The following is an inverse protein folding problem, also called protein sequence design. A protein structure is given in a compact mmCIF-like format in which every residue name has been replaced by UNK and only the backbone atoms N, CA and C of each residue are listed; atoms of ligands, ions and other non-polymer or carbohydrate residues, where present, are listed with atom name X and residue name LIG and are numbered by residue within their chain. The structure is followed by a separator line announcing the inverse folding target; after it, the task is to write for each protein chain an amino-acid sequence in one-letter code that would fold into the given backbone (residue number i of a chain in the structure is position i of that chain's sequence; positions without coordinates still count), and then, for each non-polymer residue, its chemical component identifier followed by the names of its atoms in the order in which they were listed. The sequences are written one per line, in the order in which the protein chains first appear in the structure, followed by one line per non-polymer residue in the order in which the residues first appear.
data_IF_151154052231
#
_entry.id   IF_151154052231
#
_cell.length_a   1.000
_cell.length_b   1.000
_cell.length_c   1.000
_cell.angle_alpha   90.00
_cell.angle_beta   90.00
_cell.angle_gamma   90.00
#
_symmetry.space_group_name_H-M   'P 1'
#
loop_
_entity.id
_entity.type
_entity.pdbx_description
1 polymer ?
#
# COMPACT_ATOMS: atom_id res chain seq x y z
N UNK A 1 -8.69 -7.00 17.26
CA UNK A 1 -8.16 -8.09 18.11
C UNK A 1 -7.25 -8.74 17.22
N UNK A 2 -6.58 -8.88 18.35
CA UNK A 2 -5.09 -9.93 18.39
C UNK A 2 -5.65 -11.57 18.09
N UNK A 3 -4.88 -12.13 16.90
CA UNK A 3 -5.69 -13.38 17.11
C UNK A 3 -4.48 -14.20 18.08
N UNK A 4 -5.40 -15.64 18.22
CA UNK A 4 -4.81 -16.44 18.99
C UNK A 4 -3.39 -16.94 18.20
N UNK A 5 -3.21 -16.95 17.19
CA UNK A 5 -1.64 -17.29 16.08
C UNK A 5 -0.76 -15.89 16.71
N UNK A 6 -0.97 -14.66 16.54
CA UNK A 6 -0.38 -13.44 16.99
C UNK A 6 0.05 -13.50 18.47
N UNK A 7 -1.10 -14.21 19.20
CA UNK A 7 -0.39 -14.20 20.75
C UNK A 7 0.35 -15.39 20.75
N UNK A 8 0.41 -16.08 20.24
CA UNK A 8 1.20 -17.57 20.28
C UNK A 8 2.75 -16.79 20.09
N UNK A 9 2.77 -16.09 18.74
CA UNK A 9 3.88 -15.38 18.13
C UNK A 9 4.80 -14.69 19.46
N UNK A 10 4.16 -13.59 19.63
CA UNK A 10 4.19 -13.21 20.54
C UNK A 10 4.42 -13.61 22.47
N UNK A 11 3.87 -14.82 22.92
CA UNK A 11 4.56 -15.40 23.91
C UNK A 11 5.96 -16.31 23.70
N UNK A 12 6.28 -16.65 22.35
CA UNK A 12 7.28 -17.17 22.17
C UNK A 12 8.73 -16.55 21.53
N UNK A 13 8.27 -15.07 21.22
CA UNK A 13 9.38 -14.31 21.16
C UNK A 13 10.06 -13.83 22.79
N UNK A 14 9.87 -14.15 23.70
CA UNK A 14 10.41 -14.10 24.59
C UNK A 14 10.83 -12.43 25.21
N UNK A 15 9.32 -11.97 24.28
CA UNK A 15 9.15 -10.44 24.45
C UNK A 15 8.54 -10.21 25.68
N UNK A 16 8.01 -10.87 26.93
CA UNK A 16 7.41 -11.58 27.63
C UNK A 16 7.46 -12.46 28.72
N UNK A 17 7.98 -12.30 30.00
CA UNK A 17 8.08 -13.66 30.95
C UNK A 17 6.44 -14.66 31.08
N UNK A 18 6.90 -15.81 31.35
CA UNK A 18 5.73 -16.38 31.44
C UNK A 18 4.60 -15.77 32.25
N UNK A 19 4.50 -15.04 33.14
CA UNK A 19 4.07 -14.76 34.61
C UNK A 19 3.38 -13.41 33.35
N UNK A 20 3.91 -12.46 32.32
CA UNK A 20 3.02 -11.10 31.52
C UNK A 20 2.35 -11.78 30.83
N UNK A 21 2.70 -13.16 29.86
CA UNK A 21 1.74 -13.53 28.94
C UNK A 21 0.69 -14.49 29.61
N UNK A 22 0.55 -14.65 30.91
CA UNK A 22 -0.40 -15.07 31.52
C UNK A 22 -1.69 -14.29 32.13
N UNK A 23 -0.90 -13.27 32.54
CA UNK A 23 -1.40 -11.65 32.89
C UNK A 23 -2.47 -11.59 31.62
N UNK A 24 -1.84 -11.22 30.23
CA UNK A 24 -2.33 -10.48 29.11
C UNK A 24 -3.33 -11.91 28.57
N UNK A 25 -3.03 -13.26 28.54
CA UNK A 25 -4.26 -13.98 28.45
C UNK A 25 -5.52 -13.97 29.15
N UNK A 26 -5.11 -14.09 30.42
CA UNK A 26 -6.14 -13.88 31.50
C UNK A 26 -7.31 -12.49 31.07
N UNK A 27 -6.31 -11.02 30.90
CA UNK A 27 -6.82 -10.08 30.43
C UNK A 27 -8.26 -9.88 29.22
N UNK A 28 -7.57 -10.85 28.32
CA UNK A 28 -8.37 -11.03 27.11
C UNK A 28 -9.64 -11.80 27.18
N UNK A 29 -9.23 -13.23 28.03
CA UNK A 29 -10.44 -14.43 28.00
C UNK A 29 -11.66 -14.53 29.09
N UNK A 30 -11.50 -13.28 30.83
CA UNK A 30 -11.63 -13.78 31.25
C UNK A 30 -12.86 -12.74 31.31
N UNK A 31 -14.24 -12.37 31.94
CA UNK A 31 -15.05 -11.61 31.92
C UNK A 31 -15.44 -12.02 33.78
N UNK A 32 -15.32 -10.98 34.39
CA UNK A 32 -14.96 -9.72 34.38
C UNK A 32 -13.45 -9.32 33.73
N UNK A 33 -12.94 -8.55 32.92
CA UNK A 33 -11.40 -8.45 32.37
C UNK A 33 -10.76 -8.12 33.98
N UNK A 34 -9.59 -9.21 33.98
CA UNK A 34 -8.40 -8.92 35.38
C UNK A 34 -7.60 -7.59 34.75
N UNK A 35 -7.66 -6.55 35.62
CA UNK A 35 -6.78 -5.35 35.36
C UNK A 35 -5.06 -5.80 35.57
N UNK A 36 -4.83 -5.16 34.62
CA UNK A 36 -3.04 -5.82 34.72
C UNK A 36 -2.48 -4.45 34.55
N UNK A 37 -1.07 -4.78 34.92
CA UNK A 37 -0.29 -3.25 35.45
C UNK A 37 0.40 -2.83 34.35
N UNK A 38 0.04 -3.32 33.26
CA UNK A 38 0.15 -2.67 31.55
C UNK A 38 -0.66 -1.18 31.45
N UNK A 39 -0.41 -0.46 30.74
CA UNK A 39 -1.65 0.81 29.97
C UNK A 39 -2.28 -0.33 29.37
N UNK A 40 -3.44 -0.55 29.46
CA UNK A 40 -4.64 -1.20 28.86
C UNK A 40 -4.74 -0.13 28.13
N UNK A 41 -4.61 1.37 28.40
CA UNK A 41 -5.05 2.29 26.99
C UNK A 41 -3.94 1.98 26.14
N UNK A 42 -4.55 2.25 24.72
CA UNK A 42 -3.39 2.56 23.73
C UNK A 42 -2.56 3.01 23.51
N UNK A 43 -1.39 2.63 23.64
CA UNK A 43 -0.12 3.59 23.50
C UNK A 43 -0.68 4.31 22.20
N UNK A 44 -0.48 5.97 22.57
CA UNK A 44 -0.99 6.69 21.16
C UNK A 44 0.65 6.77 20.19
N UNK A 45 1.55 6.17 20.60
CA UNK A 45 2.49 5.71 19.54
C UNK A 45 2.38 4.03 18.82
N UNK A 46 0.84 3.28 19.09
CA UNK A 46 1.11 2.40 18.31
C UNK A 46 0.33 2.91 17.14
N UNK A 47 0.91 2.74 15.74
CA UNK A 47 0.65 3.04 14.70
C UNK A 47 -0.12 2.19 14.32
N UNK A 48 -1.13 1.06 14.08
CA UNK A 48 -1.83 0.23 13.40
C UNK A 48 -1.60 0.09 11.64
N UNK A 49 -0.80 -0.56 11.53
CA UNK A 49 -0.51 -0.78 9.88
C UNK A 49 -1.56 -0.88 9.80
N UNK A 50 -2.27 -0.40 8.30
CA UNK A 50 -2.89 -0.75 7.44
C UNK A 50 -2.81 -0.70 6.12
N UNK A 51 -3.46 -1.35 4.97
CA UNK A 51 -3.60 -1.35 3.91
C UNK A 51 -4.40 -1.31 2.75
N UNK A 52 -4.39 -0.39 1.64
CA UNK A 52 -6.07 -0.27 1.12
C UNK A 52 -5.29 -0.42 -0.11
N UNK A 53 -6.08 -1.75 -0.84
CA UNK A 53 -6.24 -1.87 -2.19
C UNK A 53 -6.82 -0.88 -3.03
N UNK A 54 -6.16 -0.50 -4.52
CA UNK A 54 -7.09 -0.31 -5.00
C UNK A 54 -7.75 -1.20 -6.64
N UNK A 55 -7.33 -2.09 -6.35
CA UNK A 55 -7.48 -2.98 -7.95
C UNK A 55 -8.15 -4.51 -7.32
N UNK A 56 -9.41 -5.01 -7.80
CA UNK A 56 -9.88 -6.15 -7.58
C UNK A 56 -9.62 -7.12 -8.08
N UNK A 57 -8.09 -7.08 -9.38
CA UNK A 57 -8.24 -8.35 -10.33
C UNK A 57 -7.08 -8.06 -10.75
N UNK A 58 -6.41 -8.86 -11.20
CA UNK A 58 -5.09 -8.48 -12.17
C UNK A 58 -5.39 -8.14 -13.46
N UNK A 59 -4.57 -7.38 -14.49
CA UNK A 59 -5.12 -7.06 -15.72
C UNK A 59 -3.73 -7.55 -16.68
N UNK A 60 -4.36 -8.05 -17.51
CA UNK A 60 -3.86 -8.41 -19.14
C UNK A 60 -2.84 -7.31 -19.87
N UNK A 61 -2.67 -6.38 -19.16
CA UNK A 61 -2.35 -4.76 -19.59
C UNK A 61 -1.35 -4.10 -18.80
N UNK A 62 -0.37 -3.61 -19.02
CA UNK A 62 0.85 -2.90 -18.18
C UNK A 62 0.24 -1.76 -18.52
N UNK A 63 0.89 -0.54 -16.71
CA UNK A 63 0.51 0.47 -16.83
C UNK A 63 1.36 1.35 -15.44
N UNK A 64 1.80 2.98 -15.84
CA UNK A 64 1.98 3.69 -15.01
C UNK A 64 1.25 4.70 -14.45
N UNK A 65 1.31 4.83 -13.34
CA UNK A 65 1.06 6.83 -12.52
C UNK A 65 -0.52 7.02 -12.08
N UNK A 66 -0.58 7.05 -11.24
CA UNK A 66 -1.76 7.66 -10.04
C UNK A 66 -2.21 8.54 -9.16
N UNK A 67 -3.29 9.28 -9.36
CA UNK A 67 -3.43 9.80 -8.38
C UNK A 67 -4.51 9.55 -7.03
N UNK A 68 -4.48 10.11 -5.86
CA UNK A 68 -5.21 9.48 -4.63
C UNK A 68 -5.75 10.60 -4.03
N UNK A 69 -6.96 10.93 -3.27
CA UNK A 69 -7.55 11.56 -2.37
C UNK A 69 -7.89 10.81 -1.18
N UNK A 70 -7.68 11.26 0.41
CA UNK A 70 -7.74 10.41 1.31
C UNK A 70 -8.96 11.28 2.36
N UNK A 71 -9.87 11.04 3.16
CA UNK A 71 -10.88 11.65 3.40
C UNK A 71 -10.47 11.89 5.03
N UNK A 72 -9.50 10.83 5.45
CA UNK A 72 -8.82 11.14 7.12
C UNK A 72 -7.14 11.12 7.23
N UNK A 73 -6.82 12.12 8.27
CA UNK A 73 -5.39 11.89 7.85
C UNK A 73 -4.86 11.23 8.42
N UNK A 74 -3.97 10.28 7.76
CA UNK A 74 -2.82 9.52 7.51
C UNK A 74 -1.69 9.44 7.89
N UNK A 75 -0.31 8.56 7.98
CA UNK A 75 0.58 8.26 7.72
C UNK A 75 1.21 7.38 6.95
N UNK A 76 1.19 7.50 5.74
CA UNK A 76 2.02 7.00 4.79
C UNK A 76 3.08 6.34 4.87
N UNK A 77 3.54 5.05 4.94
CA UNK A 77 4.79 4.55 5.26
C UNK A 77 5.07 3.83 3.68
N UNK A 78 4.51 3.58 2.66
CA UNK A 78 5.22 3.13 1.63
C UNK A 78 3.64 2.27 0.49
N UNK A 79 4.20 2.40 -0.52
CA UNK A 79 3.44 1.56 -1.25
C UNK A 79 3.31 0.31 -1.94
N UNK A 80 2.58 -0.73 -2.37
CA UNK A 80 2.74 -2.03 -2.90
C UNK A 80 3.00 -1.28 -4.18
N UNK A 81 4.12 -2.46 -4.81
CA UNK A 81 3.89 -2.25 -6.18
C UNK A 81 4.31 -3.74 -6.86
N UNK A 82 3.84 -4.43 -8.03
CA UNK A 82 3.74 -5.68 -8.71
C UNK A 82 4.71 -5.79 -9.16
N UNK A 83 5.53 -7.04 -8.40
CA UNK A 83 6.52 -8.11 -8.93
C UNK A 83 6.81 -7.91 -10.63
N UNK A 84 7.69 -8.48 -11.15
CA UNK A 84 7.87 -9.09 -12.18
C UNK A 84 7.25 -9.92 -12.79
N UNK A 85 6.48 -10.08 -14.02
CA UNK A 85 5.74 -11.45 -14.73
C UNK A 85 6.74 -11.40 -15.92
N UNK A 86 6.64 -12.77 -16.12
CA UNK A 86 7.47 -13.51 -17.58
C UNK A 86 6.76 -12.67 -18.74
N UNK A 87 8.08 -12.89 -19.95
CA UNK A 87 8.07 -11.84 -20.79
C UNK A 87 7.01 -13.24 -21.87
N UNK A 88 6.16 -12.05 -22.75
CA UNK A 88 5.05 -13.02 -23.72
C UNK A 88 6.11 -13.68 -24.46
N UNK A 89 6.62 -15.11 -24.93
CA UNK A 89 7.41 -15.54 -25.73
C UNK A 89 8.59 -16.58 -25.16
N UNK A 90 8.40 -16.50 -23.46
CA UNK A 90 9.73 -17.08 -22.96
C UNK A 90 8.74 -18.17 -22.33
N UNK A 91 7.69 -19.07 -22.45
CA UNK A 91 7.66 -20.06 -22.43
C UNK A 91 7.45 -21.08 -23.63
N UNK A 92 8.68 -22.35 -22.91
CA UNK A 92 9.09 -23.21 -24.23
C UNK A 92 10.52 -23.15 -24.22
N UNK A 93 11.55 -22.85 -24.00
CA UNK A 93 12.96 -23.15 -23.48
C UNK A 93 13.42 -23.56 -22.48
N UNK A 94 13.67 -24.60 -21.45
CA UNK A 94 14.64 -25.30 -20.66
C UNK A 94 14.97 -24.57 -19.27
N UNK A 95 14.11 -24.18 -18.35
CA UNK A 95 14.84 -24.54 -16.76
C UNK A 95 13.45 -25.12 -16.39
N UNK A 96 14.08 -25.97 -15.75
CA UNK A 96 13.01 -26.48 -14.51
C UNK A 96 11.93 -25.91 -13.69
N UNK A 97 10.39 -26.50 -14.33
CA UNK A 97 9.22 -25.22 -13.96
C UNK A 97 9.07 -25.69 -12.35
N UNK A 98 10.06 -25.45 -11.44
CA UNK A 98 10.18 -25.60 -10.00
C UNK A 98 11.09 -24.67 -9.25
N UNK A 99 12.28 -24.03 -9.77
CA UNK A 99 12.80 -23.01 -9.80
C UNK A 99 12.17 -21.43 -9.60
N UNK A 100 11.73 -20.79 -8.90
CA UNK A 100 11.76 -19.71 -8.26
C UNK A 100 12.70 -18.47 -8.84
N UNK A 101 12.70 -17.51 -9.69
CA UNK A 101 13.75 -16.87 -10.28
C UNK A 101 13.56 -15.60 -9.31
N UNK A 102 14.31 -15.80 -8.44
CA UNK A 102 14.58 -14.29 -7.56
C UNK A 102 15.11 -13.19 -8.19
N UNK A 103 14.54 -11.86 -7.76
CA UNK A 103 14.84 -10.66 -8.38
C UNK A 103 15.22 -9.49 -7.86
N UNK A 104 15.49 -8.42 -8.10
CA UNK A 104 15.99 -7.13 -7.00
C UNK A 104 15.89 -6.17 -7.84
N UNK A 105 15.13 -4.89 -7.94
CA UNK A 105 15.69 -3.96 -8.90
C UNK A 105 15.44 -3.12 -8.06
N UNK A 106 15.89 -1.11 -7.89
CA UNK A 106 15.94 0.02 -7.90
C UNK A 106 14.40 0.53 -8.18
N UNK A 107 13.50 1.34 -7.30
CA UNK A 107 12.04 1.79 -7.71
C UNK A 107 12.90 3.08 -6.74
N UNK A 108 12.20 4.18 -7.56
CA UNK A 108 12.01 5.44 -7.03
C UNK A 108 10.54 5.64 -6.68
N UNK A 109 9.59 5.86 -5.64
CA UNK A 109 8.75 6.31 -5.10
C UNK A 109 8.52 7.83 -4.55
N UNK A 110 7.01 8.67 -5.15
CA UNK A 110 7.03 9.71 -5.37
C UNK A 110 5.91 9.86 -4.85
N UNK A 111 5.54 11.18 -3.31
CA UNK A 111 4.33 11.61 -3.44
C UNK A 111 3.81 12.93 -3.07
N UNK A 112 3.09 13.33 -4.14
CA UNK A 112 2.78 14.80 -4.77
C UNK A 112 1.77 15.33 -4.15
N UNK A 113 1.82 16.57 -3.64
CA UNK A 113 0.21 17.49 -3.37
C UNK A 113 -0.07 18.01 -3.83
N UNK A 114 -1.57 17.20 -4.64
CA UNK A 114 -2.09 18.63 -6.22
C UNK A 114 -2.86 19.97 -4.82
N UNK A 115 -2.48 20.91 -5.22
CA UNK A 115 -3.14 22.07 -5.10
C UNK A 115 -4.07 22.88 -6.64
N UNK A 116 -5.41 23.06 -6.56
CA UNK A 116 -6.25 23.35 -6.91
C UNK A 116 -6.22 24.45 -7.02
N UNK A 117 -5.79 25.00 -8.42
CA UNK A 117 -5.97 26.53 -8.74
C UNK A 117 -7.87 26.71 -9.12
N UNK A 118 -7.60 28.28 -9.36
CA UNK A 118 -8.89 28.55 -9.72
C UNK A 118 -8.81 28.84 -11.44
N UNK A 119 -7.11 28.75 -11.50
CA UNK A 119 -6.97 28.77 -13.21
C UNK A 119 -7.01 27.24 -14.08
N UNK A 120 -7.65 26.47 -13.94
CA UNK A 120 -7.29 25.60 -14.64
C UNK A 120 -6.24 24.49 -14.86
N UNK A 121 -4.79 24.98 -13.76
CA UNK A 121 -3.43 24.28 -13.23
C UNK A 121 -3.49 24.21 -12.38
N UNK A 122 -3.67 22.60 -12.33
CA UNK A 122 -3.17 21.79 -11.02
C UNK A 122 -1.79 21.68 -10.79
N UNK A 123 -1.01 22.80 -9.96
CA UNK A 123 0.35 22.56 -9.87
C UNK A 123 0.46 21.39 -8.23
N UNK A 124 1.88 20.62 -8.47
CA UNK A 124 1.63 19.22 -7.48
C UNK A 124 3.10 20.06 -6.98
N UNK A 125 3.44 19.78 -5.63
CA UNK A 125 4.64 20.18 -4.85
C UNK A 125 5.11 18.84 -4.43
N UNK A 126 6.15 18.33 -4.56
CA UNK A 126 7.00 17.20 -4.15
C UNK A 126 7.05 16.96 -2.89
N UNK A 127 6.13 16.46 -2.00
CA UNK A 127 5.76 15.96 -1.07
C UNK A 127 6.80 15.08 -0.05
N UNK A 128 7.26 14.36 -1.07
CA UNK A 128 8.18 13.06 -0.64
C UNK A 128 8.88 12.06 -1.47
N UNK A 129 9.97 11.83 -1.89
CA UNK A 129 10.88 11.09 -2.69
C UNK A 129 11.08 9.75 -1.89
N UNK A 130 11.72 8.74 -2.37
CA UNK A 130 12.44 8.00 -1.88
C UNK A 130 12.90 6.86 -2.92
N UNK A 131 14.39 6.49 -3.10
CA UNK A 131 15.00 5.15 -3.48
C UNK A 131 14.63 4.17 -2.99
N UNK A 132 14.06 3.28 -3.29
CA UNK A 132 13.93 2.14 -2.34
C UNK A 132 14.72 0.85 -3.24
N UNK A 133 15.71 -0.21 -2.89
CA UNK A 133 15.42 -1.32 -3.46
C UNK A 133 14.42 -2.26 -2.93
N UNK A 134 13.94 -2.95 -3.79
CA UNK A 134 12.76 -3.76 -3.66
C UNK A 134 12.84 -4.93 -4.42
N UNK A 135 13.26 -6.24 -3.92
CA UNK A 135 12.84 -7.73 -4.29
C UNK A 135 12.02 -8.87 -4.23
N UNK A 136 11.92 -9.52 -5.24
CA UNK A 136 10.60 -10.50 -4.94
C UNK A 136 11.05 -11.46 -6.16
N UNK A 137 10.37 -12.36 -5.88
CA UNK A 137 9.87 -14.11 -6.83
C UNK A 137 9.29 -13.90 -7.55
N UNK A 138 9.86 -14.29 -8.97
CA UNK A 138 9.15 -14.36 -10.49
C UNK A 138 8.11 -15.33 -10.61
N UNK A 139 6.96 -14.59 -11.38
CA UNK A 139 5.70 -15.15 -11.38
C UNK A 139 4.91 -14.79 -9.43
N UNK A 140 5.55 -14.11 -8.39
CA UNK A 140 4.83 -14.33 -7.55
C UNK A 140 3.67 -12.52 -7.74
N UNK A 141 2.66 -12.37 -8.11
CA UNK A 141 1.73 -11.35 -8.08
C UNK A 141 1.70 -10.44 -6.85
N UNK A 142 1.85 -11.08 -5.93
CA UNK A 142 1.44 -10.28 -4.33
C UNK A 142 2.44 -9.38 -4.52
N UNK A 143 1.96 -7.78 -4.67
CA UNK A 143 2.78 -6.68 -4.43
C UNK A 143 4.01 -6.71 -3.35
N UNK A 144 5.38 -6.30 -3.98
CA UNK A 144 6.48 -6.02 -3.06
C UNK A 144 6.22 -4.56 -1.98
N UNK A 145 6.36 -4.11 -1.54
CA UNK A 145 6.47 -2.89 -0.19
C UNK A 145 7.44 -2.07 -0.45
N UNK A 146 7.97 -0.68 -1.45
CA UNK A 146 8.55 0.29 -1.23
C UNK A 146 8.36 1.20 -0.24
N UNK A 147 9.31 1.13 0.74
CA UNK A 147 8.62 2.01 2.14
C UNK A 147 9.52 2.94 1.67
N UNK A 148 8.78 4.60 2.49
CA UNK A 148 9.63 5.76 2.33
C UNK A 148 10.66 5.52 3.80
N UNK A 149 11.82 6.19 4.17
CA UNK A 149 12.51 5.93 5.41
C UNK A 149 11.27 6.73 6.86
N UNK A 150 10.65 7.99 6.43
CA UNK A 150 9.84 7.97 7.80
C UNK A 150 8.73 8.46 6.83
N UNK A 151 7.74 7.82 7.84
CA UNK A 151 5.87 7.93 7.15
C UNK A 151 5.59 9.57 7.13
N UNK A 152 5.12 9.47 5.17
CA UNK A 152 4.43 10.98 5.14
C UNK A 152 3.21 11.29 5.34
N UNK A 153 3.10 12.36 5.70
CA UNK A 153 1.61 12.88 6.43
C UNK A 153 0.87 13.50 5.38
N UNK A 154 -0.37 12.55 5.14
CA UNK A 154 -1.48 12.34 4.60
C UNK A 154 -2.21 13.79 5.11
N UNK A 155 -2.80 14.54 4.55
CA UNK A 155 -4.54 15.78 5.74
C UNK A 155 -5.61 15.16 4.88
N UNK A 156 -6.18 15.14 5.41
CA UNK A 156 -7.71 14.90 5.47
C UNK A 156 -7.76 15.66 4.11
N UNK A 157 -8.64 15.65 2.99
CA UNK A 157 -9.42 16.36 2.10
C UNK A 157 -8.13 17.31 0.92
N UNK A 158 -7.15 17.18 1.11
CA UNK A 158 -6.05 16.79 0.26
C UNK A 158 -5.57 16.32 -0.60
N UNK A 159 -5.76 16.14 -2.15
CA UNK A 159 -5.69 15.15 -3.09
C UNK A 159 -4.38 15.02 -3.39
N UNK A 160 -3.48 13.84 -3.46
CA UNK A 160 -2.58 13.49 -3.53
C UNK A 160 -1.92 12.80 -4.89
N UNK A 161 -0.92 12.83 -5.62
CA UNK A 161 -0.36 12.04 -6.72
C UNK A 161 0.97 11.05 -6.10
N UNK A 162 0.36 9.78 -6.12
CA UNK A 162 1.28 8.79 -6.28
C UNK A 162 2.14 8.02 -7.59
N UNK A 163 3.47 8.50 -7.33
CA UNK A 163 4.22 8.06 -8.36
C UNK A 163 5.03 6.78 -8.35
N UNK A 164 5.59 5.94 -8.74
CA UNK A 164 6.77 4.82 -8.69
C UNK A 164 7.35 4.93 -10.52
N UNK A 165 8.75 5.20 -10.37
CA UNK A 165 9.44 4.67 -11.21
C UNK A 165 10.52 3.78 -11.13
N UNK A 166 10.72 2.11 -11.97
CA UNK A 166 11.90 1.88 -11.80
C UNK A 166 13.24 2.48 -12.47
N UNK A 167 14.33 2.35 -11.72
CA UNK A 167 15.19 3.09 -12.39
C UNK A 167 16.26 2.12 -13.42
N UNK A 168 15.83 1.01 -13.23
CA UNK A 168 16.41 0.14 -14.40
C UNK A 168 15.62 -0.60 -15.55
N UNK A 169 15.25 0.52 -16.49
CA UNK A 169 14.00 0.39 -17.20
C UNK A 169 14.23 -0.68 -18.66
N UNK A 170 15.06 -1.36 -18.52
CA UNK A 170 15.74 -2.13 -20.14
C UNK A 170 15.09 -3.55 -20.07
N UNK A 171 14.26 -3.72 -18.70
CA UNK A 171 13.67 -5.42 -18.83
C UNK A 171 12.65 -5.77 -18.13
N UNK A 172 12.27 -4.71 -17.60
CA UNK A 172 11.43 -5.10 -16.48
C UNK A 172 9.65 -4.84 -17.21
N UNK A 173 9.21 -6.06 -17.67
CA UNK A 173 7.26 -6.34 -17.62
C UNK A 173 7.01 -6.93 -16.02
N UNK A 174 6.14 -6.24 -15.56
CA UNK A 174 5.78 -6.38 -14.52
C UNK A 174 3.74 -6.68 -14.63
N UNK A 175 3.66 -7.47 -13.18
CA UNK A 175 1.98 -7.44 -13.24
C UNK A 175 1.52 -6.50 -13.10
N UNK A 176 0.09 -6.20 -13.47
CA UNK A 176 -0.98 -5.08 -13.30
C UNK A 176 -1.72 -5.03 -12.80
N UNK A 177 -2.67 -4.06 -11.83
CA UNK A 177 -4.22 -4.44 -11.55
C UNK A 177 -5.20 -3.67 -12.59
N UNK A 178 -6.36 -4.79 -12.61
CA UNK A 178 -7.84 -4.33 -12.98
C UNK A 178 -8.60 -3.89 -12.36
N UNK A 179 -9.92 -3.28 -12.81
CA UNK A 179 -10.80 -3.05 -12.18
C UNK A 179 -10.77 -2.12 -10.98
N UNK A 180 -9.97 -1.17 -11.30
CA UNK A 180 -9.78 -0.13 -10.23
C UNK A 180 -10.89 0.34 -9.75
N UNK A 181 -10.50 0.45 -8.04
CA UNK A 181 -12.36 0.99 -7.52
C UNK A 181 -12.08 2.55 -7.38
N UNK A 182 -12.91 3.26 -7.53
CA UNK A 182 -13.14 4.93 -7.47
C UNK A 182 -13.11 5.13 -5.60
N UNK A 183 -13.71 4.41 -5.25
CA UNK A 183 -13.79 4.63 -3.50
C UNK A 183 -13.53 3.22 -2.80
N UNK A 184 -12.24 3.12 -1.74
CA UNK A 184 -11.76 1.88 -1.05
C UNK A 184 -12.20 2.40 0.23
N UNK A 185 -13.12 1.24 1.26
CA UNK A 185 -13.26 1.81 2.80
C UNK A 185 -12.30 0.80 3.42
N UNK A 186 -11.34 0.67 4.26
CA UNK A 186 -11.05 0.35 4.91
C UNK A 186 -11.70 0.15 5.93
N UNK A 187 -12.06 -0.57 6.66
CA UNK A 187 -12.29 -0.62 8.66
C UNK A 187 -11.15 -0.71 9.01
N UNK A 188 -11.42 0.00 10.36
CA UNK A 188 -10.61 0.34 11.46
C UNK A 188 -11.22 -0.27 12.72
N UNK A 189 -10.00 -0.65 13.61
CA UNK A 189 -10.65 -0.48 15.26
C UNK A 189 -12.08 -0.27 15.51
N UNK A 190 -12.74 -0.56 16.64
CA UNK A 190 -14.21 0.26 17.25
C UNK A 190 -15.19 0.92 15.77
N UNK A 191 -15.00 0.19 14.78
CA UNK A 191 -16.14 -0.18 14.04
C UNK A 191 -16.30 1.72 13.42
N UNK A 192 -14.79 2.50 13.31
CA UNK A 192 -14.49 2.90 12.63
C UNK A 192 -14.08 2.70 11.19
N UNK A 193 -14.09 3.31 10.14
CA UNK A 193 -13.65 3.55 9.36
C UNK A 193 -13.01 4.90 8.55
N UNK A 194 -12.20 4.63 6.71
CA UNK A 194 -11.55 5.70 6.42
C UNK A 194 -11.68 5.53 5.08
N UNK A 195 -12.36 5.96 4.23
CA UNK A 195 -12.33 6.10 2.72
C UNK A 195 -11.10 6.50 1.65
N UNK A 196 -10.92 6.39 0.95
CA UNK A 196 -9.90 6.53 -0.06
C UNK A 196 -10.44 6.66 -1.38
N UNK A 197 -10.52 7.72 -1.61
CA UNK A 197 -10.76 8.42 -3.34
C UNK A 197 -9.90 8.32 -4.10
N UNK A 198 -10.38 7.65 -5.51
CA UNK A 198 -9.33 6.97 -6.28
C UNK A 198 -9.78 7.49 -7.85
N UNK A 199 -8.69 9.09 -7.94
CA UNK A 199 -8.89 9.28 -9.37
C UNK A 199 -8.55 9.35 -10.89
N UNK A 200 -8.81 8.99 -11.76
CA UNK A 200 -8.21 8.68 -12.96
C UNK A 200 -7.35 10.44 -13.49
N UNK A 201 -6.00 10.38 -13.64
CA UNK A 201 -5.67 11.42 -13.73
C UNK A 201 -5.47 11.65 -15.57
N UNK A 202 -6.42 12.58 -16.10
CA UNK A 202 -6.84 12.44 -17.48
C UNK A 202 -5.16 13.66 -18.20
N UNK A 203 -4.14 13.28 -17.12
CA UNK A 203 -3.41 14.23 -18.50
C UNK A 203 -1.71 13.48 -18.02
N UNK A 204 -1.76 12.49 -18.64
CA UNK A 204 -0.28 11.65 -19.41
C UNK A 204 0.38 12.56 -20.45
N UNK A 205 0.70 13.78 -20.14
CA UNK A 205 1.40 14.50 -21.10
C UNK A 205 2.85 14.05 -21.48
N UNK A 206 3.46 12.61 -20.62
CA UNK A 206 4.42 11.93 -21.22
C UNK A 206 4.60 10.89 -21.80
N UNK A 207 3.40 10.65 -22.58
CA UNK A 207 3.09 9.06 -23.71
C UNK A 207 3.30 9.35 -24.69
N UNK A 208 4.44 10.71 -25.31
CA UNK A 208 4.92 10.78 -26.68
C UNK A 208 5.53 9.63 -27.25
N UNK A 209 5.24 8.68 -27.49
CA UNK A 209 5.71 7.36 -28.71
C UNK A 209 4.96 6.18 -28.31
N UNK A 210 3.88 5.78 -27.58
CA UNK A 210 3.18 4.98 -28.04
C UNK A 210 1.29 5.07 -27.19
N UNK A 211 0.81 4.89 -28.01
CA UNK A 211 -0.32 5.39 -27.55
C UNK A 211 -1.06 4.28 -26.71
N UNK A 212 -0.69 3.90 -25.37
CA UNK A 212 -1.27 3.39 -24.92
C UNK A 212 -3.26 3.25 -24.67
N UNK A 213 -3.51 3.35 -25.16
CA UNK A 213 -5.77 3.31 -25.75
C UNK A 213 -5.95 3.26 -24.36
N UNK A 214 -5.96 3.78 -22.88
CA UNK A 214 -6.25 3.64 -21.64
C UNK A 214 -7.62 4.42 -21.40
N UNK A 215 -7.71 5.34 -21.72
CA UNK A 215 -8.31 6.46 -21.48
C UNK A 215 -9.50 7.11 -22.56
N UNK A 216 -9.86 6.27 -23.86
CA UNK A 216 -10.75 7.25 -24.67
C UNK A 216 -12.01 6.97 -24.84
N UNK A 217 -12.71 5.68 -24.29
CA UNK A 217 -13.94 5.24 -24.26
C UNK A 217 -14.74 4.89 -23.13
N UNK A 218 -15.53 5.25 -22.74
CA UNK A 218 -16.23 4.97 -21.81
C UNK A 218 -16.81 3.80 -21.07
N UNK A 219 -15.84 3.36 -20.50
CA UNK A 219 -15.75 2.17 -19.98
C UNK A 219 -14.63 2.37 -18.19
N UNK A 220 -15.20 2.08 -17.42
CA UNK A 220 -14.43 2.58 -16.04
C UNK A 220 -13.15 1.50 -15.90
N UNK A 221 -12.62 1.13 -16.46
CA UNK A 221 -11.64 -0.03 -15.71
C UNK A 221 -9.79 0.41 -15.77
N UNK A 222 -10.08 1.00 -14.94
CA UNK A 222 -8.60 1.96 -14.37
C UNK A 222 -8.11 0.68 -14.06
N UNK A 223 -6.95 0.61 -14.90
CA UNK A 223 -5.85 -0.69 -14.70
C UNK A 223 -4.54 0.02 -14.56
N UNK A 224 -3.13 -0.78 -13.55
CA UNK A 224 -2.11 0.05 -13.57
C UNK A 224 -1.31 -0.78 -12.30
N UNK A 225 -0.10 0.21 -11.72
CA UNK A 225 0.74 -0.31 -10.85
C UNK A 225 -0.03 0.62 -9.62
N UNK A 226 0.81 0.52 -8.84
CA UNK A 226 0.70 0.78 -7.06
C UNK A 226 -0.85 0.50 -6.72
N UNK A 227 -0.90 -1.26 -6.72
CA UNK A 227 -2.01 -1.51 -6.16
C UNK A 227 -2.29 -1.21 -4.88
N UNK A 228 -1.42 -1.07 -3.66
CA UNK A 228 -1.06 -0.72 -2.44
C UNK A 228 -1.08 0.27 -2.11
N UNK A 229 -1.69 1.11 -1.09
CA UNK A 229 -0.84 2.15 0.15
C UNK A 229 -1.00 1.53 1.36
N UNK A 230 0.22 1.43 1.58
CA UNK A 230 0.52 1.23 3.42
C UNK A 230 0.34 2.62 4.32
N UNK A 231 -0.40 2.31 4.95
CA UNK A 231 -0.15 3.27 6.09
C UNK A 231 -0.76 3.26 7.44
N UNK A 232 -0.17 4.50 8.19
CA UNK A 232 -0.35 3.95 9.90
C UNK A 232 -2.07 4.97 10.02
N UNK A 233 -2.52 5.01 11.13
CA UNK A 233 -3.46 5.90 11.77
C UNK A 233 -2.76 6.50 13.11
N UNK A 234 -2.56 7.64 13.25
CA UNK A 234 -2.64 8.41 14.47
C UNK A 234 -3.82 8.65 15.14
N UNK A 235 -4.15 7.92 16.36
CA UNK A 235 -5.35 8.24 17.00
C UNK A 235 -5.69 9.18 17.55
N UNK A 236 -6.70 10.01 18.22
CA UNK A 236 -6.73 10.86 18.95
C UNK A 236 -6.19 10.42 20.36
N UNK A 237 -5.62 11.35 21.10
CA UNK A 237 -5.52 11.07 22.45
C UNK A 237 -6.41 11.37 23.51
N UNK A 238 -7.18 10.59 23.87
CA UNK A 238 -8.67 10.11 24.85
C UNK A 238 -9.71 9.51 24.38
N UNK A 239 -9.67 9.03 22.71
CA UNK A 239 -10.77 8.75 22.11
C UNK A 239 -11.51 7.34 22.10
N UNK A 240 -10.92 6.24 23.46
CA UNK A 240 -11.35 5.29 23.79
C UNK A 240 -10.98 4.86 25.49
#
# INVERSE_FOLDING_TARGET
LMTVHEFGEAATSSLLSYEEVAQVFLHLTVVPRLPVPYPTGLRCNGCSRHVVKRFATLSDKRCNNRESKVDRQILVSGFGIFGFAPRAGELLSSVDSSAALDWQTEVEIELFTVKMSNRSQNSEDLSATETVVIQGTMNDVKPVVASFRKPVPVLPDVSYTARMKFLDEAVIQTYSGAKGIEVATVPLPFDEKINFHFESSSRDSYSSRHPSNCCYNDVPHCEGQLPEIHFFIQWPEGTH
#
